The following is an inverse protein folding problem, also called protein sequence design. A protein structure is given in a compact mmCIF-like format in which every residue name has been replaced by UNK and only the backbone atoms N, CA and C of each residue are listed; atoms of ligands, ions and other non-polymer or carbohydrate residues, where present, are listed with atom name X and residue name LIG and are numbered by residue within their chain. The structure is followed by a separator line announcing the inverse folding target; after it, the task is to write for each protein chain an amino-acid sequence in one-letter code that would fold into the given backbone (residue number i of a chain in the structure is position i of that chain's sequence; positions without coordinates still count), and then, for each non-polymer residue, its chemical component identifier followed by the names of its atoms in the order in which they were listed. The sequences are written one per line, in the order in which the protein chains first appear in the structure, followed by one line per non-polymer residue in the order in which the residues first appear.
data_IF_716609790582
#
_entry.id   IF_716609790582
#
_cell.length_a   1.000
_cell.length_b   1.000
_cell.length_c   1.000
_cell.angle_alpha   90.00
_cell.angle_beta   90.00
_cell.angle_gamma   90.00
#
_symmetry.space_group_name_H-M   'P 1'
#
loop_
_entity.id
_entity.type
_entity.pdbx_description
1 polymer ?
#
# COMPACT_ATOMS: atom_id res chain seq x y z
N UNK A 1 41.51 37.77 -44.25
CA UNK A 1 41.04 36.48 -44.12
C UNK A 1 41.39 36.36 -42.69
N UNK A 2 39.85 36.88 -42.14
CA UNK A 2 38.93 36.85 -41.00
C UNK A 2 38.66 35.35 -40.53
N UNK A 3 39.54 34.61 -39.94
CA UNK A 3 38.86 33.23 -39.68
C UNK A 3 37.99 33.60 -37.99
N UNK A 4 36.67 33.17 -38.30
CA UNK A 4 35.55 32.95 -36.44
C UNK A 4 35.68 32.28 -36.69
N UNK A 5 36.15 32.02 -35.20
CA UNK A 5 35.99 30.67 -33.98
C UNK A 5 34.49 30.70 -33.81
N UNK A 6 33.92 29.62 -34.21
CA UNK A 6 32.55 29.55 -33.40
C UNK A 6 32.93 28.98 -32.30
N UNK A 7 32.42 29.07 -31.22
CA UNK A 7 32.84 29.09 -29.61
C UNK A 7 31.58 28.67 -29.72
N UNK A 8 31.10 26.68 -29.85
CA UNK A 8 30.18 26.00 -29.23
C UNK A 8 30.00 26.14 -27.85
N UNK A 9 28.98 26.28 -27.63
CA UNK A 9 28.56 26.21 -26.02
C UNK A 9 27.84 24.80 -26.09
N UNK A 10 28.72 23.76 -25.24
CA UNK A 10 28.00 22.47 -24.88
C UNK A 10 27.58 23.26 -23.37
N UNK A 11 26.26 22.81 -23.80
CA UNK A 11 24.99 22.90 -22.70
C UNK A 11 25.05 21.66 -21.74
N UNK A 12 26.02 21.59 -21.03
CA UNK A 12 26.03 20.87 -19.97
C UNK A 12 24.75 20.74 -19.31
N UNK A 13 23.41 19.68 -19.67
CA UNK A 13 22.34 19.77 -18.98
C UNK A 13 22.74 18.62 -17.58
N UNK A 14 22.03 19.89 -16.37
CA UNK A 14 22.62 19.12 -15.02
C UNK A 14 21.98 17.57 -15.52
N UNK A 15 23.05 16.92 -15.29
CA UNK A 15 22.42 15.07 -14.75
C UNK A 15 21.58 15.35 -13.79
N UNK A 16 20.09 14.98 -13.62
CA UNK A 16 19.10 14.67 -12.32
C UNK A 16 19.95 13.73 -11.81
N UNK A 17 19.80 13.88 -10.29
CA UNK A 17 20.74 13.49 -9.28
C UNK A 17 19.30 12.12 -9.54
N UNK A 18 20.21 10.81 -9.35
CA UNK A 18 19.39 9.53 -8.91
C UNK A 18 18.71 9.82 -7.72
N UNK A 19 17.19 9.04 -7.91
CA UNK A 19 16.19 9.30 -6.64
C UNK A 19 17.24 7.71 -6.22
N UNK A 20 16.36 7.79 -4.83
CA UNK A 20 16.56 6.59 -3.35
C UNK A 20 15.15 6.46 -3.40
N UNK A 21 14.74 4.90 -2.77
CA UNK A 21 13.97 3.99 -2.50
C UNK A 21 14.41 3.73 -1.36
N UNK A 22 13.30 3.26 0.03
CA UNK A 22 13.92 2.94 0.82
C UNK A 22 12.73 1.88 1.38
N UNK A 23 12.91 0.97 1.66
CA UNK A 23 11.65 -0.05 1.81
C UNK A 23 11.74 -0.17 3.21
N UNK A 24 10.39 -0.37 3.82
CA UNK A 24 10.24 -0.60 5.44
C UNK A 24 10.49 -1.85 5.80
N UNK A 25 10.48 -2.48 7.48
CA UNK A 25 10.96 -3.57 7.92
C UNK A 25 9.84 -4.80 7.18
N UNK A 26 10.11 -5.89 6.87
CA UNK A 26 8.97 -6.79 6.07
C UNK A 26 9.85 -7.34 5.53
N UNK A 27 10.79 -7.15 4.49
CA UNK A 27 11.07 -7.29 3.17
C UNK A 27 10.72 -6.77 2.41
N UNK A 28 12.01 -6.54 1.41
CA UNK A 28 11.67 -6.16 -0.11
C UNK A 28 10.48 -6.30 -1.11
N UNK A 29 10.64 -8.34 -0.87
CA UNK A 29 9.82 -8.47 -1.78
C UNK A 29 8.67 -9.46 -1.19
N UNK A 30 7.74 -8.81 -0.05
CA UNK A 30 7.12 -9.33 0.46
C UNK A 30 5.77 -9.78 -0.26
N UNK A 31 5.54 -9.65 -1.64
CA UNK A 31 4.75 -9.63 -2.21
C UNK A 31 3.32 -8.73 -2.04
N UNK A 32 3.48 -8.12 -1.58
CA UNK A 32 2.74 -6.58 -0.99
C UNK A 32 2.96 -5.18 -1.07
N UNK A 33 3.05 -4.38 0.22
CA UNK A 33 3.60 -2.69 0.09
C UNK A 33 4.92 -3.07 -0.41
N UNK A 34 6.06 -3.46 0.30
CA UNK A 34 7.69 -3.12 -0.35
C UNK A 34 7.63 -3.45 -1.69
N UNK A 35 7.19 -4.80 -2.09
CA UNK A 35 7.21 -5.45 -3.83
C UNK A 35 6.36 -4.25 -4.56
N UNK A 36 5.21 -3.61 -4.31
CA UNK A 36 4.84 -2.72 -4.77
C UNK A 36 5.65 -1.42 -4.93
N UNK A 37 6.30 -1.14 -4.27
CA UNK A 37 7.07 0.10 -4.11
C UNK A 37 8.40 -0.33 -5.12
N UNK A 38 8.83 -1.10 -5.25
CA UNK A 38 9.90 -2.09 -6.13
C UNK A 38 9.42 -1.84 -7.42
N UNK A 39 8.22 -2.37 -7.59
CA UNK A 39 7.60 -2.18 -8.93
C UNK A 39 7.29 -0.98 -9.70
N UNK A 40 7.10 0.14 -8.84
CA UNK A 40 7.01 1.46 -8.90
C UNK A 40 8.11 1.84 -9.46
N UNK A 41 9.22 1.78 -8.58
CA UNK A 41 10.88 2.24 -9.31
C UNK A 41 11.35 1.49 -10.30
N UNK A 42 10.97 0.40 -10.39
CA UNK A 42 11.16 -0.52 -11.53
C UNK A 42 10.39 0.44 -12.49
N UNK A 43 9.24 0.31 -12.57
CA UNK A 43 8.62 1.06 -13.67
C UNK A 43 8.60 2.19 -14.27
N UNK A 44 9.09 3.34 -13.28
CA UNK A 44 10.22 4.42 -13.41
C UNK A 44 11.77 4.74 -14.24
N UNK A 45 12.30 3.43 -13.61
CA UNK A 45 13.50 3.05 -14.86
C UNK A 45 12.82 2.76 -16.10
N UNK A 46 12.24 1.86 -16.52
CA UNK A 46 11.83 1.79 -17.52
C UNK A 46 11.13 2.39 -18.45
N UNK A 47 10.65 3.59 -17.73
CA UNK A 47 9.98 4.51 -18.21
C UNK A 47 10.34 5.80 -18.60
N UNK A 48 11.88 6.06 -17.99
CA UNK A 48 12.92 6.76 -17.95
C UNK A 48 14.51 6.81 -18.57
N UNK A 49 14.67 5.98 -18.60
CA UNK A 49 16.38 4.69 -18.57
C UNK A 49 17.12 5.52 -17.69
N UNK A 50 16.55 5.90 -16.63
CA UNK A 50 17.36 6.21 -15.31
C UNK A 50 17.57 5.12 -14.61
N UNK A 51 18.08 5.65 -13.70
CA UNK A 51 18.83 4.64 -12.87
C UNK A 51 18.07 5.06 -10.94
N UNK A 52 18.19 4.28 -10.08
CA UNK A 52 17.35 4.60 -8.48
C UNK A 52 18.61 3.75 -7.61
N UNK A 53 18.80 4.15 -6.15
CA UNK A 53 19.45 3.75 -4.86
C UNK A 53 18.51 2.87 -4.26
N UNK A 54 19.09 1.91 -3.87
CA UNK A 54 17.50 1.63 -2.72
C UNK A 54 18.20 1.04 -1.54
N UNK A 55 17.62 0.81 -0.85
CA UNK A 55 17.44 0.17 0.70
C UNK A 55 16.14 -0.62 1.67
N UNK A 56 17.20 -1.83 1.72
CA UNK A 56 15.79 -2.60 2.60
C UNK A 56 16.62 -2.16 3.90
N UNK A 57 15.73 -1.76 4.97
CA UNK A 57 15.82 -1.43 6.52
C UNK A 57 15.80 -3.13 7.13
N UNK A 58 16.75 -3.34 7.83
CA UNK A 58 17.01 -4.33 8.91
C UNK A 58 16.30 -3.78 10.45
N UNK A 59 16.46 -2.55 10.65
CA UNK A 59 15.78 -2.35 12.44
C UNK A 59 15.47 -0.91 11.91
N UNK A 60 14.41 -0.35 12.99
CA UNK A 60 14.24 0.95 13.12
C UNK A 60 15.25 2.03 13.33
N UNK A 61 16.44 1.49 14.00
CA UNK A 61 17.53 2.51 14.07
C UNK A 61 18.28 2.77 13.49
N UNK A 62 18.25 2.55 11.97
CA UNK A 62 18.89 2.33 10.59
C UNK A 62 18.51 3.77 10.12
N UNK A 63 16.67 4.49 10.32
CA UNK A 63 16.10 5.10 9.41
C UNK A 63 17.06 6.14 9.01
N UNK A 64 17.31 7.26 10.22
CA UNK A 64 17.87 8.37 10.24
C UNK A 64 19.26 8.28 9.37
N UNK A 65 20.06 7.32 9.87
CA UNK A 65 21.22 6.91 8.85
C UNK A 65 21.27 6.97 7.46
N UNK A 66 19.92 6.03 6.89
CA UNK A 66 19.70 5.86 5.35
C UNK A 66 19.10 6.91 4.79
N UNK A 67 18.72 7.80 5.06
CA UNK A 67 18.12 9.20 5.19
C UNK A 67 19.14 10.08 4.89
N UNK A 68 20.34 10.33 6.37
CA UNK A 68 21.45 10.92 5.68
C UNK A 68 22.69 10.79 4.80
N UNK A 69 22.51 9.29 4.54
CA UNK A 69 23.33 8.90 3.29
C UNK A 69 22.70 9.10 2.18
N UNK A 70 21.46 8.82 1.92
CA UNK A 70 20.96 9.03 0.78
C UNK A 70 20.96 10.61 0.51
N UNK A 71 20.97 11.20 1.15
CA UNK A 71 20.58 12.88 0.75
C UNK A 71 22.30 13.21 0.97
N UNK A 72 23.52 13.04 1.62
CA UNK A 72 24.56 13.25 1.75
C UNK A 72 24.89 12.60 0.77
N UNK A 73 24.31 11.32 -0.30
CA UNK A 73 24.81 11.17 -1.18
C UNK A 73 24.31 11.95 -2.74
N UNK A 74 23.35 12.67 -2.41
CA UNK A 74 22.82 13.80 -3.68
C UNK A 74 21.77 13.05 -4.31
N UNK A 75 21.25 11.93 -3.68
CA UNK A 75 20.11 10.91 -4.06
C UNK A 75 18.71 12.57 -4.03
N UNK A 76 17.79 12.70 -5.05
CA UNK A 76 16.43 13.74 -5.21
C UNK A 76 15.90 12.91 -6.45
N UNK A 77 14.57 12.74 -5.76
CA UNK A 77 13.97 12.43 -4.49
C UNK A 77 14.31 10.79 -3.82
N UNK A 78 14.09 11.03 -2.33
CA UNK A 78 14.46 9.81 -2.25
C UNK A 78 12.49 9.84 -1.34
N UNK A 79 12.36 8.66 -1.64
CA UNK A 79 11.31 8.04 -0.95
C UNK A 79 11.02 7.11 -0.33
N UNK A 80 10.16 7.17 0.35
CA UNK A 80 10.00 6.37 1.75
C UNK A 80 9.07 5.84 1.86
N UNK A 81 8.74 4.44 1.76
CA UNK A 81 7.56 3.25 1.83
C UNK A 81 7.29 2.93 3.86
N UNK A 82 6.27 3.26 4.24
CA UNK A 82 5.96 3.06 5.22
C UNK A 82 6.03 4.08 6.37
N UNK A 83 4.82 3.60 7.72
CA UNK A 83 4.21 5.02 8.60
C UNK A 83 5.49 5.14 9.28
N UNK A 84 6.17 4.62 9.67
CA UNK A 84 7.54 4.63 10.39
C UNK A 84 8.16 5.86 10.68
N UNK A 85 8.39 6.15 9.85
CA UNK A 85 9.29 7.42 8.85
C UNK A 85 9.22 8.92 9.77
N UNK A 86 8.20 9.36 10.34
CA UNK A 86 7.81 10.51 10.77
C UNK A 86 8.92 10.98 11.55
N UNK A 87 9.31 11.06 12.77
CA UNK A 87 10.52 11.19 13.65
C UNK A 87 12.25 11.42 12.50
N UNK A 88 12.22 10.27 12.31
CA UNK A 88 13.69 10.34 11.40
C UNK A 88 13.47 11.61 10.62
N UNK A 89 12.59 11.18 10.01
CA UNK A 89 12.43 12.13 8.43
C UNK A 89 12.34 13.79 8.93
N UNK A 90 11.37 14.07 10.04
CA UNK A 90 11.09 15.45 10.68
C UNK A 90 12.75 15.77 11.06
N UNK A 91 13.32 14.78 11.55
CA UNK A 91 14.52 15.44 11.94
C UNK A 91 15.47 15.59 10.93
N UNK A 92 15.86 15.00 9.95
CA UNK A 92 17.05 14.86 8.38
C UNK A 92 16.15 15.81 7.07
N UNK A 93 14.53 15.84 7.31
CA UNK A 93 14.41 17.20 6.00
C UNK A 93 15.34 18.33 6.29
N UNK A 94 15.36 18.95 8.04
CA UNK A 94 15.72 19.96 8.13
C UNK A 94 17.08 20.55 7.84
N UNK A 95 18.02 19.15 7.84
CA UNK A 95 19.66 19.01 7.49
C UNK A 95 19.68 19.38 6.16
N UNK A 96 18.79 18.95 5.42
CA UNK A 96 19.00 18.64 3.67
C UNK A 96 17.86 19.89 3.36
N UNK A 97 17.30 21.11 3.30
CA UNK A 97 16.12 21.67 2.63
C UNK A 97 16.60 21.57 1.03
N UNK A 98 17.53 21.29 0.35
CA UNK A 98 17.91 21.18 -0.83
C UNK A 98 17.11 19.36 -1.48
N UNK A 99 17.04 18.39 -0.50
CA UNK A 99 16.25 17.58 -0.98
C UNK A 99 15.23 17.45 -0.93
N UNK A 100 14.14 17.06 -1.86
CA UNK A 100 13.03 16.40 -2.03
C UNK A 100 12.78 14.45 -1.69
N UNK A 101 12.11 15.02 -0.17
CA UNK A 101 11.53 13.83 0.92
C UNK A 101 10.27 13.39 0.06
N UNK A 102 9.80 11.93 -0.20
CA UNK A 102 8.60 12.06 -0.25
C UNK A 102 8.18 10.40 0.68
N UNK A 103 7.39 10.43 1.26
CA UNK A 103 6.76 9.71 2.70
C UNK A 103 5.90 8.83 2.01
N UNK A 104 5.27 7.76 2.41
CA UNK A 104 4.10 7.20 2.02
C UNK A 104 3.95 6.29 3.68
N UNK A 105 2.56 6.67 3.91
CA UNK A 105 1.88 6.37 5.12
C UNK A 105 2.24 7.00 6.31
N UNK A 106 2.42 8.29 6.56
CA UNK A 106 2.78 8.88 7.42
C UNK A 106 2.82 10.52 6.53
N UNK A 107 2.63 11.46 7.71
CA UNK A 107 2.51 12.75 7.54
C UNK A 107 3.55 13.45 8.14
N UNK A 108 4.74 14.32 7.76
CA UNK A 108 5.68 15.13 7.76
C UNK A 108 5.55 16.17 7.48
N UNK A 109 5.40 17.45 8.40
CA UNK A 109 5.11 18.93 7.82
C UNK A 109 6.48 19.66 7.92
N UNK A 110 7.25 19.66 6.69
CA UNK A 110 8.71 20.00 6.02
C UNK A 110 8.13 20.79 4.74
N UNK A 111 8.84 22.19 4.43
CA UNK A 111 8.64 22.50 3.21
C UNK A 111 9.46 21.66 1.82
N UNK A 112 10.06 20.83 2.48
CA UNK A 112 10.83 19.63 1.70
C UNK A 112 10.16 18.32 1.52
N UNK A 113 8.85 18.16 2.31
CA UNK A 113 8.18 16.73 2.36
C UNK A 113 6.81 16.50 1.89
N UNK A 114 6.71 15.68 1.14
CA UNK A 114 5.70 14.92 0.25
C UNK A 114 5.21 14.04 1.03
N UNK A 115 3.78 14.12 1.69
CA UNK A 115 3.53 12.81 2.09
C UNK A 115 2.43 12.49 1.51
N UNK A 116 2.21 11.21 1.36
CA UNK A 116 1.44 10.58 0.27
C UNK A 116 0.27 9.41 1.41
N UNK A 117 -1.10 10.00 1.90
CA UNK A 117 -1.90 8.86 2.27
C UNK A 117 -2.23 8.08 1.19
N UNK A 118 -3.34 7.10 1.50
CA UNK A 118 -4.18 6.60 0.57
C UNK A 118 -5.49 6.30 1.90
N UNK A 119 -6.81 6.14 0.77
CA UNK A 119 -8.39 5.78 1.67
C UNK A 119 -8.61 4.51 1.58
N UNK A 120 -7.87 3.67 2.59
CA UNK A 120 -7.59 2.02 2.29
C UNK A 120 -9.10 1.60 3.06
N UNK A 121 -9.91 2.46 3.70
CA UNK A 121 -11.04 2.33 4.54
C UNK A 121 -11.91 2.04 3.27
N UNK A 122 -12.19 2.58 1.92
CA UNK A 122 -12.59 2.79 1.03
C UNK A 122 -12.24 1.48 0.04
N UNK A 123 -11.61 1.07 0.08
CA UNK A 123 -10.92 0.31 -0.87
C UNK A 123 -11.27 -1.07 0.13
N UNK A 124 -10.89 -1.14 1.13
CA UNK A 124 -11.17 -2.18 2.10
C UNK A 124 -12.83 -3.05 2.17
N UNK A 125 -13.63 -1.62 2.35
CA UNK A 125 -15.35 -1.55 1.23
C UNK A 125 -15.60 -2.52 0.67
N UNK A 126 -15.07 -2.36 -0.12
CA UNK A 126 -15.24 -2.83 -1.45
C UNK A 126 -15.09 -4.15 -1.50
N UNK A 127 -13.73 -4.81 -1.17
CA UNK A 127 -13.58 -5.79 -0.67
C UNK A 127 -14.23 -6.90 -0.05
N UNK A 128 -14.97 -5.82 1.20
CA UNK A 128 -15.80 -6.45 2.71
C UNK A 128 -17.33 -6.78 1.63
N UNK A 129 -17.64 -5.73 1.04
CA UNK A 129 -18.73 -5.92 0.13
C UNK A 129 -18.66 -7.93 -0.59
N UNK A 130 -17.84 -7.99 -1.33
CA UNK A 130 -17.38 -8.60 -2.09
C UNK A 130 -16.97 -10.48 -1.24
N UNK A 131 -16.81 -10.40 0.12
CA UNK A 131 -16.41 -11.06 0.88
C UNK A 131 -17.82 -11.63 1.43
N UNK A 132 -18.92 -10.75 1.66
CA UNK A 132 -20.23 -10.92 2.31
C UNK A 132 -21.06 -11.47 0.95
N UNK A 133 -21.09 -11.04 -0.17
CA UNK A 133 -22.00 -11.40 -0.92
C UNK A 133 -20.90 -13.23 -1.50
N UNK A 134 -19.72 -13.71 -1.32
CA UNK A 134 -19.44 -14.81 -1.68
C UNK A 134 -19.24 -15.32 -0.26
N UNK A 135 -19.30 -15.28 0.97
CA UNK A 135 -19.21 -15.98 1.92
C UNK A 135 -20.94 -16.83 1.78
N UNK A 136 -20.61 -18.11 2.12
CA UNK A 136 -21.78 -19.18 2.08
C UNK A 136 -22.13 -19.78 3.83
N UNK A 137 -21.09 -18.81 4.59
CA UNK A 137 -21.16 -19.32 6.20
C UNK A 137 -21.93 -17.71 6.90
N UNK A 138 -21.79 -16.81 6.09
CA UNK A 138 -22.11 -16.14 6.88
C UNK A 138 -21.24 -15.25 7.73
N UNK A 139 -20.12 -15.80 7.80
CA UNK A 139 -18.94 -15.37 8.70
C UNK A 139 -17.37 -15.32 7.88
N UNK A 140 -16.96 -14.14 7.87
CA UNK A 140 -15.46 -13.72 7.54
C UNK A 140 -14.77 -13.18 8.47
N UNK A 141 -13.46 -13.18 7.97
CA UNK A 141 -12.21 -13.06 9.18
C UNK A 141 -11.55 -11.77 8.59
N UNK A 142 -10.35 -11.50 9.17
CA UNK A 142 -9.59 -10.81 8.78
C UNK A 142 -7.97 -10.45 9.63
N UNK A 143 -7.11 -10.75 9.00
CA UNK A 143 -5.95 -10.78 9.82
C UNK A 143 -4.70 -10.04 9.29
N UNK A 144 -4.48 -8.82 9.93
CA UNK A 144 -3.73 -7.75 9.92
C UNK A 144 -2.02 -8.18 10.09
N UNK A 145 -1.48 -7.52 9.89
CA UNK A 145 0.06 -7.32 10.85
C UNK A 145 -0.06 -7.10 11.63
N UNK A 146 0.55 -5.79 11.71
CA UNK A 146 0.93 -5.40 13.35
C UNK A 146 -0.61 -4.33 13.91
N UNK A 147 -0.61 -4.61 14.84
CA UNK A 147 -1.96 -4.12 15.74
C UNK A 147 -1.60 -2.39 15.96
N UNK A 148 -2.03 -1.73 14.88
CA UNK A 148 -2.14 -0.19 14.93
C UNK A 148 -3.25 0.75 13.75
N UNK A 149 -3.73 1.91 14.35
CA UNK A 149 -4.52 2.24 14.24
C UNK A 149 -4.89 2.23 12.32
N UNK A 150 -3.36 2.22 11.36
CA UNK A 150 -3.85 2.44 10.00
C UNK A 150 -3.85 1.28 9.80
N UNK A 151 -3.92 -0.13 10.42
CA UNK A 151 -4.38 -1.42 10.23
C UNK A 151 -5.88 -1.46 10.69
N UNK A 152 -6.03 -0.93 11.66
CA UNK A 152 -7.67 -1.07 12.21
C UNK A 152 -8.43 -0.39 11.05
N UNK A 153 -7.56 0.99 10.42
CA UNK A 153 -8.79 1.29 9.19
C UNK A 153 -8.71 0.91 8.13
N UNK A 154 -8.28 -0.33 7.52
CA UNK A 154 -8.20 -1.17 6.84
C UNK A 154 -9.27 -2.36 7.12
N UNK A 155 -9.26 -3.02 8.05
CA UNK A 155 -10.44 -3.65 9.35
C UNK A 155 -11.64 -2.97 9.04
N UNK A 156 -11.95 -1.67 9.66
CA UNK A 156 -12.69 -0.96 9.64
C UNK A 156 -14.15 -0.77 8.60
N UNK A 157 -12.94 -0.33 7.23
CA UNK A 157 -13.48 -0.43 5.81
C UNK A 157 -14.39 -1.57 5.69
N UNK A 158 -13.81 -2.88 5.53
CA UNK A 158 -14.20 -4.03 5.28
C UNK A 158 -15.04 -4.56 5.90
N UNK A 159 -15.27 -4.50 7.29
CA UNK A 159 -16.24 -4.47 8.42
C UNK A 159 -17.35 -3.91 7.79
N UNK A 160 -17.71 -2.55 7.36
CA UNK A 160 -18.73 -1.65 7.12
C UNK A 160 -19.08 -2.03 5.76
N UNK A 161 -18.08 -2.97 4.70
CA UNK A 161 -18.73 -2.79 3.42
C UNK A 161 -19.51 -4.16 4.09
N UNK A 162 -18.75 -5.63 4.02
CA UNK A 162 -19.31 -6.57 5.06
C UNK A 162 -20.76 -6.91 5.18
N UNK A 163 -21.10 -5.63 6.42
CA UNK A 163 -22.29 -5.19 7.18
C UNK A 163 -23.24 -4.41 6.32
N UNK A 164 -23.11 -3.22 5.29
CA UNK A 164 -23.45 -3.44 4.08
C UNK A 164 -24.57 -4.18 3.06
N UNK A 165 -23.87 -5.61 2.88
CA UNK A 165 -24.20 -6.53 2.40
C UNK A 165 -25.23 -7.25 3.08
N UNK A 166 -24.66 -7.84 4.53
CA UNK A 166 -25.26 -8.76 5.26
C UNK A 166 -25.33 -8.11 6.64
N UNK A 167 -26.12 -7.48 7.29
CA UNK A 167 -26.34 -6.91 8.43
C UNK A 167 -25.81 -8.01 9.57
N UNK A 168 -25.85 -8.99 9.68
CA UNK A 168 -25.92 -10.10 10.58
C UNK A 168 -24.54 -11.06 10.47
N UNK A 169 -24.01 -10.63 9.24
CA UNK A 169 -22.64 -11.30 9.24
C UNK A 169 -21.35 -11.11 10.43
N UNK A 170 -21.16 -12.36 10.49
CA UNK A 170 -19.96 -12.57 11.84
C UNK A 170 -18.71 -12.06 10.79
N UNK A 171 -17.96 -11.15 12.26
CA UNK A 171 -16.85 -10.47 11.91
C UNK A 171 -15.42 -11.08 12.81
N UNK A 172 -14.37 -11.77 12.08
CA UNK A 172 -13.24 -12.54 13.03
C UNK A 172 -11.93 -11.61 12.74
N UNK A 173 -11.81 -10.77 13.82
CA UNK A 173 -10.48 -9.61 13.94
C UNK A 173 -9.11 -10.38 14.26
N UNK A 174 -8.09 -10.31 14.35
CA UNK A 174 -7.27 -10.91 14.29
C UNK A 174 -5.88 -9.79 14.04
N UNK A 175 -4.96 -10.12 14.46
CA UNK A 175 -3.37 -9.50 14.23
C UNK A 175 -2.00 -10.20 14.48
N UNK A 176 -1.07 -10.18 13.32
CA UNK A 176 0.26 -10.96 13.73
C UNK A 176 1.12 -10.62 15.17
N UNK A 177 1.04 -9.37 15.50
CA UNK A 177 1.15 -8.91 16.22
C UNK A 177 1.40 -7.39 16.72
N UNK A 178 2.30 -7.10 17.14
CA UNK A 178 2.66 -5.86 17.85
C UNK A 178 3.94 -5.12 17.83
N UNK A 179 4.85 -5.75 17.08
CA UNK A 179 6.34 -4.67 16.18
C UNK A 179 5.86 -5.48 15.20
N UNK A 180 6.97 -4.89 14.45
CA UNK A 180 7.85 -5.07 13.04
C UNK A 180 7.79 -6.25 12.53
N UNK A 181 8.37 -7.18 13.11
CA UNK A 181 8.06 -8.40 12.94
C UNK A 181 6.74 -9.19 12.49
N UNK A 182 5.58 -8.58 12.74
CA UNK A 182 4.41 -8.87 12.35
C UNK A 182 4.08 -8.65 11.01
N UNK A 183 5.29 -8.04 10.14
CA UNK A 183 4.66 -8.00 8.57
C UNK A 183 5.34 -8.73 8.10
N UNK A 184 6.37 -10.05 8.74
CA UNK A 184 7.29 -11.14 8.34
C UNK A 184 7.41 -12.49 8.99
N UNK A 185 6.09 -12.91 9.50
CA UNK A 185 5.57 -13.69 10.38
C UNK A 185 4.26 -14.57 9.48
N UNK A 186 4.38 -15.19 8.49
CA UNK A 186 3.49 -15.96 7.91
C UNK A 186 3.30 -17.15 8.32
N UNK A 187 3.61 -17.78 9.65
CA UNK A 187 3.55 -18.85 10.17
C UNK A 187 2.42 -18.55 11.21
N UNK A 188 2.33 -17.84 11.58
CA UNK A 188 1.61 -16.99 12.76
C UNK A 188 0.02 -16.60 11.83
N UNK A 189 0.42 -15.75 11.06
CA UNK A 189 -0.73 -15.46 10.18
C UNK A 189 -1.64 -16.77 9.74
N UNK A 190 -0.96 -17.82 9.60
CA UNK A 190 -1.27 -18.74 8.54
C UNK A 190 -2.38 -19.61 9.93
N UNK A 191 -1.66 -19.62 11.15
CA UNK A 191 -2.96 -19.98 12.39
C UNK A 191 -3.80 -19.42 12.69
N UNK A 192 -3.57 -18.12 12.46
CA UNK A 192 -4.77 -16.92 12.69
C UNK A 192 -5.89 -17.11 12.15
N UNK A 193 -5.39 -17.19 10.56
CA UNK A 193 -6.57 -17.99 9.72
C UNK A 193 -7.47 -19.23 10.23
N UNK A 194 -6.56 -20.03 10.21
CA UNK A 194 -7.07 -21.66 10.98
C UNK A 194 -7.60 -21.33 11.53
N UNK A 195 -7.73 -20.61 12.69
CA UNK A 195 -8.43 -19.79 14.09
C UNK A 195 -10.16 -19.28 13.88
N UNK A 196 -9.69 -18.60 12.50
CA UNK A 196 -10.56 -17.89 11.99
C UNK A 196 -11.74 -19.27 11.49
N UNK A 197 -11.52 -20.05 10.18
CA UNK A 197 -12.13 -20.88 9.65
C UNK A 197 -12.56 -21.89 10.61
N UNK A 198 -12.19 -22.31 11.74
CA UNK A 198 -12.84 -22.94 12.94
C UNK A 198 -13.65 -22.50 13.65
N UNK A 199 -14.06 -21.06 13.64
CA UNK A 199 -15.10 -20.14 13.66
C UNK A 199 -16.12 -19.75 12.77
N UNK A 200 -15.33 -20.38 11.77
CA UNK A 200 -16.93 -20.57 10.36
C UNK A 200 -16.80 -19.54 9.34
N UNK A 201 -15.22 -18.62 9.89
CA UNK A 201 -15.08 -18.13 8.31
C UNK A 201 -14.44 -18.68 6.93
N UNK A 202 -15.03 -18.61 6.19
CA UNK A 202 -15.16 -18.91 4.45
C UNK A 202 -14.31 -17.85 3.99
N UNK A 203 -14.20 -17.22 4.24
CA UNK A 203 -13.89 -15.35 3.04
C UNK A 203 -12.34 -15.08 4.19
N UNK A 204 -11.08 -14.65 3.83
CA UNK A 204 -10.44 -13.80 4.85
C UNK A 204 -9.74 -13.12 4.40
N UNK A 205 -9.67 -12.00 5.06
CA UNK A 205 -9.01 -10.63 4.47
C UNK A 205 -7.44 -10.52 4.89
N UNK A 206 -6.60 -10.56 4.59
CA UNK A 206 -4.87 -10.30 4.53
C UNK A 206 -4.34 -8.95 4.75
N UNK A 207 -4.70 -8.19 5.46
CA UNK A 207 -4.01 -6.86 5.20
C UNK A 207 -2.73 -6.66 6.27
N UNK A 208 -1.46 -7.67 5.92
CA UNK A 208 -0.47 -8.58 6.23
C UNK A 208 1.05 -7.88 6.33
N UNK A 209 0.96 -7.36 5.16
CA UNK A 209 2.46 -7.83 4.27
C UNK A 209 2.96 -8.94 3.81
N UNK A 210 4.17 -9.65 3.76
CA UNK A 210 4.54 -10.85 3.63
C UNK A 210 3.56 -11.88 4.30
N UNK A 211 3.44 -11.59 5.56
CA UNK A 211 2.65 -12.22 6.95
C UNK A 211 1.66 -12.83 6.11
N UNK A 212 0.94 -11.89 5.27
CA UNK A 212 -0.55 -12.58 4.61
C UNK A 212 -0.25 -13.72 3.65
N UNK A 213 1.06 -14.03 3.03
CA UNK A 213 1.06 -15.08 2.28
C UNK A 213 0.66 -16.35 3.12
N UNK A 214 1.03 -16.65 4.38
CA UNK A 214 0.94 -17.33 5.59
C UNK A 214 -1.34 -17.79 5.38
N UNK A 215 -1.61 -16.68 5.30
CA UNK A 215 -3.00 -16.67 5.05
C UNK A 215 -3.81 -17.21 3.86
N UNK A 216 -3.49 -16.79 2.78
CA UNK A 216 -3.38 -16.67 1.45
C UNK A 216 -3.20 -18.48 1.23
N UNK A 217 -2.53 -19.21 1.65
CA UNK A 217 -1.51 -20.40 1.73
C UNK A 217 -2.58 -21.11 2.72
N UNK A 218 -2.98 -20.58 3.95
CA UNK A 218 -3.87 -21.55 4.62
C UNK A 218 -5.19 -21.63 4.36
N UNK A 219 -6.33 -20.61 3.27
CA UNK A 219 -6.82 -20.79 2.45
C UNK A 219 -7.33 -21.39 1.76
N UNK A 220 -6.10 -21.38 0.66
CA UNK A 220 -6.28 -22.00 -0.36
C UNK A 220 -6.23 -23.63 0.07
N UNK A 221 -5.27 -23.92 0.98
CA UNK A 221 -5.32 -25.78 1.21
C UNK A 221 -6.55 -26.07 2.12
N UNK A 222 -7.23 -25.26 2.69
CA UNK A 222 -8.34 -25.20 2.76
C UNK A 222 -9.86 -26.03 2.20
N UNK A 223 -9.51 -25.28 1.08
CA UNK A 223 -10.68 -24.66 -0.69
C UNK A 223 -11.54 -23.71 -0.01
N UNK A 224 -10.99 -22.42 0.94
CA UNK A 224 -11.58 -21.70 0.99
C UNK A 224 -11.18 -20.37 0.51
N UNK A 225 -11.53 -19.31 0.69
CA UNK A 225 -11.29 -17.67 0.07
C UNK A 225 -10.64 -17.20 0.74
N UNK A 226 -9.57 -16.54 0.32
CA UNK A 226 -8.54 -15.02 0.87
C UNK A 226 -8.82 -14.03 -0.28
N UNK A 227 -8.49 -13.12 1.04
CA UNK A 227 -8.84 -11.42 -0.08
C UNK A 227 -6.93 -11.32 0.53
N UNK A 228 -5.95 -11.13 -0.97
CA UNK A 228 -4.67 -10.08 -0.50
C UNK A 228 -4.74 -8.97 -0.59
N UNK A 229 -3.90 -8.39 -0.34
CA UNK A 229 -3.62 -6.76 -0.09
C UNK A 229 -2.21 -6.03 -0.98
N UNK A 230 -2.27 -5.11 -0.63
CA UNK A 230 -1.48 -3.76 -1.63
C UNK A 230 -1.18 -4.29 -3.19
N UNK A 231 -0.55 -5.05 -3.91
CA UNK A 231 -0.66 -5.64 -5.25
C UNK A 231 -1.75 -6.46 -4.89
N UNK A 232 -1.49 -6.94 -6.51
CA UNK A 232 -2.63 -8.00 -6.99
C UNK A 232 -1.55 -8.98 -6.75
N UNK A 233 -2.34 -9.55 -5.75
CA UNK A 233 -1.77 -11.41 -5.22
C UNK A 233 -2.57 -12.08 -5.56
N UNK A 234 -3.58 -11.88 -7.00
CA UNK A 234 -4.77 -13.66 -7.02
C UNK A 234 -3.78 -14.60 -7.73
N UNK A 235 -2.79 -14.25 -8.42
CA UNK A 235 -1.93 -15.08 -9.21
C UNK A 235 -1.41 -16.51 -7.70
N UNK A 236 -1.27 -15.50 -6.89
CA UNK A 236 -0.57 -16.92 -5.95
C UNK A 236 -1.14 -17.90 -5.63
N UNK A 237 -2.87 -18.11 -5.73
CA UNK A 237 -3.61 -19.16 -5.68
C UNK A 237 -4.46 -18.81 -6.07
N UNK A 238 -4.54 -18.72 -7.45
CA UNK A 238 -5.76 -19.30 -8.31
C UNK A 238 -6.65 -19.80 -8.07
N UNK A 239 -7.94 -19.76 -8.25
CA UNK A 239 -9.28 -20.50 -7.31
C UNK A 239 -9.81 -20.32 -6.34
N UNK A 240 -8.43 -19.71 -5.24
CA UNK A 240 -9.10 -19.51 -3.66
C UNK A 240 -8.31 -17.96 -3.61
N UNK A 241 -7.72 -17.33 -4.27
CA UNK A 241 -7.66 -15.79 -3.85
C UNK A 241 -8.66 -15.08 -4.60
N UNK A 242 -9.91 -14.56 -3.60
CA UNK A 242 -11.39 -13.96 -4.08
C UNK A 242 -10.88 -13.03 -5.09
N UNK A 243 -9.82 -11.84 -4.51
CA UNK A 243 -9.82 -10.85 -5.07
C UNK A 243 -8.56 -10.20 -3.88
N UNK A 244 -7.82 -9.28 -4.66
CA UNK A 244 -6.85 -8.36 -3.92
C UNK A 244 -7.27 -6.67 -3.45
N UNK A 245 -7.40 -6.20 -2.28
CA UNK A 245 -7.12 -4.88 -2.24
C UNK A 245 -6.32 -4.04 -2.92
N UNK A 246 -6.27 -3.77 -3.61
CA UNK A 246 -5.12 -2.74 -4.49
C UNK A 246 -4.95 -1.49 -3.94
N UNK A 247 -3.70 -1.15 -2.95
CA UNK A 247 -2.97 0.21 -2.54
C UNK A 247 -2.13 0.24 -3.78
N UNK A 248 -1.97 1.30 -4.66
CA UNK A 248 -1.09 1.62 -5.22
C UNK A 248 -0.19 2.41 -5.51
N UNK A 249 0.55 1.74 -4.11
CA UNK A 249 2.09 2.35 -3.93
C UNK A 249 2.84 1.97 -5.14
N UNK A 250 2.90 1.24 -5.51
CA UNK A 250 3.40 1.59 -7.49
C UNK A 250 3.36 2.68 -8.25
N UNK A 251 2.01 3.02 -8.42
CA UNK A 251 2.03 4.36 -9.16
C UNK A 251 2.35 5.42 -8.35
N UNK A 252 2.18 5.33 -6.76
CA UNK A 252 2.75 6.75 -5.69
C UNK A 252 3.88 7.03 -6.01
N UNK A 253 4.83 5.55 -5.95
CA UNK A 253 6.41 5.22 -5.72
C UNK A 253 7.11 6.44 -7.51
N UNK A 254 6.55 5.34 -8.44
CA UNK A 254 6.48 6.12 -9.88
C UNK A 254 6.27 7.62 -10.36
N UNK A 255 4.87 7.91 -9.49
CA UNK A 255 4.92 9.10 -9.61
C UNK A 255 5.78 9.87 -8.93
N UNK A 256 6.01 9.74 -7.40
CA UNK A 256 6.74 10.88 -6.85
C UNK A 256 8.58 10.75 -7.48
N UNK A 257 8.99 9.87 -8.13
CA UNK A 257 10.40 9.92 -8.44
C UNK A 257 10.10 10.76 -9.92
N UNK A 258 8.88 10.44 -10.40
CA UNK A 258 9.21 11.97 -11.98
C UNK A 258 8.96 13.01 -11.34
N UNK A 259 8.13 13.49 -10.56
CA UNK A 259 7.39 14.98 -9.99
C UNK A 259 8.30 15.83 -8.89
N UNK A 260 9.01 14.24 -8.39
CA UNK A 260 9.75 15.36 -7.26
C UNK A 260 11.25 15.56 -7.56
N UNK A 261 11.74 14.84 -8.62
CA UNK A 261 13.16 15.22 -9.26
C UNK A 261 13.41 16.27 -10.06
N UNK A 262 12.25 17.22 -10.34
CA UNK A 262 12.38 18.68 -10.57
C UNK A 262 11.70 19.13 -9.37
N UNK A 263 12.43 20.50 -8.62
CA UNK A 263 11.81 21.03 -7.92
C UNK A 263 10.25 22.45 -8.40
N UNK A 264 10.27 22.10 -9.91
CA UNK A 264 9.16 22.77 -10.35
C UNK A 264 7.77 21.89 -10.74
N UNK A 265 7.73 21.05 -10.38
CA UNK A 265 6.79 19.95 -10.22
C UNK A 265 6.59 18.99 -8.77
N UNK A 266 7.78 19.26 -7.99
CA UNK A 266 7.50 19.05 -6.94
C UNK A 266 6.35 19.66 -6.05
N UNK A 267 5.26 18.80 -5.00
CA UNK A 267 4.39 19.18 -4.11
C UNK A 267 4.47 18.70 -2.92
N UNK A 268 5.51 19.87 -2.08
CA UNK A 268 4.90 19.02 -0.56
C UNK A 268 4.23 19.47 0.18
N UNK A 269 3.74 18.96 1.10
CA UNK A 269 3.03 18.64 1.84
C UNK A 269 1.80 17.51 1.84
N UNK A 270 0.40 16.91 2.23
CA UNK A 270 -0.25 16.40 2.08
C UNK A 270 -0.89 16.03 0.58
N UNK A 271 -1.01 14.74 -0.19
CA UNK A 271 -1.69 14.03 -1.41
C UNK A 271 -2.22 12.78 -0.63
N UNK A 272 -3.94 12.55 -1.09
CA UNK A 272 -4.19 11.67 -0.32
C UNK A 272 -5.11 10.98 -1.77
N UNK A 273 -4.27 9.35 -2.16
CA UNK A 273 -5.36 8.77 -2.86
C UNK A 273 -6.13 8.17 -2.46
N UNK A 274 -7.39 8.07 -3.20
CA UNK A 274 -8.74 7.54 -2.32
C UNK A 274 -9.06 6.41 -4.12
N UNK A 275 -10.51 5.99 -4.01
CA UNK A 275 -10.89 5.55 -5.31
C UNK A 275 -11.17 6.30 -6.40
N UNK A 276 -11.48 7.65 -5.85
CA UNK A 276 -11.55 8.70 -7.47
C UNK A 276 -10.15 8.93 -8.06
N UNK A 277 -9.07 8.53 -7.54
CA UNK A 277 -7.64 8.51 -7.91
C UNK A 277 -7.03 7.34 -8.44
N UNK A 278 -7.93 6.36 -8.20
CA UNK A 278 -7.23 4.64 -8.16
C UNK A 278 -6.15 4.34 -7.63
N UNK A 279 -6.27 5.30 -6.60
CA UNK A 279 -5.03 4.84 -5.55
C UNK A 279 -5.55 3.13 -4.74
N UNK A 280 -6.99 3.62 -4.26
CA UNK A 280 -7.36 2.29 -3.96
C UNK A 280 -8.61 1.35 -5.17
N UNK A 281 -8.57 0.37 -4.68
CA UNK A 281 -9.57 -0.57 -5.15
C UNK A 281 -10.02 -1.83 -5.13
N UNK A 282 -10.13 -3.11 -5.78
CA UNK A 282 -9.86 -4.49 -6.08
C UNK A 282 -9.29 -4.79 -7.20
N UNK A 283 -8.97 -6.25 -7.50
CA UNK A 283 -7.99 -6.59 -8.60
C UNK A 283 -9.16 -7.42 -9.04
N UNK A 284 -9.48 -7.71 -10.37
CA UNK A 284 -10.27 -8.42 -11.79
C UNK A 284 -9.28 -8.81 -12.27
N UNK A 285 -9.20 -10.07 -12.48
CA UNK A 285 -8.38 -10.79 -14.26
C UNK A 285 -8.34 -11.88 -14.20
N UNK A 286 -7.48 -12.45 -14.94
CA UNK A 286 -7.47 -14.27 -15.55
C UNK A 286 -7.91 -14.96 -13.98
N UNK A 287 -7.22 -14.92 -13.03
CA UNK A 287 -6.89 -15.75 -11.88
C UNK A 287 -8.34 -15.26 -10.98
N UNK A 288 -8.92 -14.68 -11.10
CA UNK A 288 -10.46 -14.83 -10.24
C UNK A 288 -11.74 -14.49 -10.82
N UNK A 289 -11.38 -14.28 -12.23
CA UNK A 289 -12.89 -13.84 -12.82
C UNK A 289 -13.94 -14.90 -12.81
N UNK A 290 -13.20 -16.03 -12.67
CA UNK A 290 -14.48 -17.43 -12.27
C UNK A 290 -14.92 -17.07 -10.52
N UNK A 291 -14.48 -16.56 -9.90
CA UNK A 291 -14.64 -16.37 -8.02
C UNK A 291 -15.65 -15.20 -8.29
N UNK A 292 -15.68 -14.16 -9.13
CA UNK A 292 -16.45 -13.14 -8.98
C UNK A 292 -17.55 -13.04 -10.09
N UNK A 293 -18.42 -13.39 -9.84
CA UNK A 293 -19.57 -13.28 -10.60
C UNK A 293 -19.77 -11.73 -11.13
N UNK A 294 -20.62 -11.77 -12.72
CA UNK A 294 -21.12 -10.65 -12.96
C UNK A 294 -22.00 -9.64 -11.88
N UNK A 295 -22.67 -10.24 -11.46
CA UNK A 295 -23.89 -9.28 -10.50
C UNK A 295 -22.96 -8.70 -9.01
N UNK A 296 -21.88 -9.54 -8.48
CA UNK A 296 -20.70 -9.35 -7.55
C UNK A 296 -20.25 -8.76 -8.17
N UNK A 297 -19.05 -8.29 -9.14
CA UNK A 297 -18.66 -6.94 -9.91
C UNK A 297 -19.49 -5.78 -9.76
N UNK A 298 -20.51 -5.90 -10.22
CA UNK A 298 -21.94 -5.08 -10.65
C UNK A 298 -22.13 -4.10 -9.27
N UNK A 299 -22.19 -4.77 -8.30
CA UNK A 299 -22.40 -4.23 -7.00
C UNK A 299 -21.24 -3.66 -6.63
N UNK A 300 -19.86 -4.52 -6.56
CA UNK A 300 -18.74 -3.77 -5.65
C UNK A 300 -18.75 -2.27 -6.33
N UNK A 301 -19.21 -2.36 -8.14
CA UNK A 301 -19.12 -1.33 -8.89
C UNK A 301 -19.75 0.26 -8.52
N UNK A 302 -21.01 -0.05 -8.11
CA UNK A 302 -22.31 0.58 -7.53
C UNK A 302 -22.00 1.11 -6.28
N UNK A 303 -21.69 0.13 -5.47
CA UNK A 303 -20.47 0.95 -4.26
C UNK A 303 -19.51 1.75 -4.03
N UNK A 304 -18.49 1.27 -5.21
CA UNK A 304 -17.84 2.16 -5.17
C UNK A 304 -18.00 3.66 -5.88
N UNK A 305 -18.87 3.73 -7.23
CA UNK A 305 -19.66 4.86 -7.60
C UNK A 305 -20.40 5.87 -6.68
N UNK A 306 -21.20 5.01 -5.92
CA UNK A 306 -21.57 5.97 -4.55
C UNK A 306 -20.55 6.62 -3.40
N UNK A 307 -19.72 6.15 -3.08
CA UNK A 307 -18.70 6.17 -2.26
C UNK A 307 -18.03 7.30 -2.91
N UNK A 308 -17.82 7.39 -4.00
CA UNK A 308 -16.65 8.86 -4.82
C UNK A 308 -17.44 9.73 -4.98
N UNK A 309 -19.16 9.55 -5.36
CA UNK A 309 -20.47 10.35 -4.99
C UNK A 309 -20.43 10.90 -3.81
N UNK A 310 -19.97 10.11 -2.55
CA UNK A 310 -20.27 10.96 -1.38
C UNK A 310 -21.25 10.47 -0.99
N UNK A 311 -22.29 9.78 -1.34
CA UNK A 311 -23.72 9.02 -1.42
C UNK A 311 -23.27 8.20 -0.12
N UNK A 312 -22.35 7.57 0.16
CA UNK A 312 -21.92 6.37 0.73
C UNK A 312 -20.75 6.88 1.92
N UNK A 313 -20.68 7.33 2.72
CA UNK A 313 -19.43 7.82 3.96
C UNK A 313 -18.97 6.60 4.74
N UNK A 314 -18.09 5.80 3.99
CA UNK A 314 -17.21 4.97 4.98
C UNK A 314 -16.01 6.06 6.02
N UNK A 315 -16.31 5.33 7.11
CA UNK A 315 -15.64 5.62 8.51
C UNK A 315 -14.43 5.81 8.35
N UNK A 316 -13.45 6.56 8.38
CA UNK A 316 -11.82 6.00 8.50
C UNK A 316 -11.78 6.14 10.09
N UNK A 317 -11.16 5.34 10.34
CA UNK A 317 -10.90 4.28 11.91
C UNK A 317 -9.77 5.45 12.78
N UNK A 318 -8.95 5.91 11.57
CA UNK A 318 -8.26 6.98 12.20
C UNK A 318 -8.62 8.44 12.88
N UNK A 319 -9.40 8.62 12.28
CA UNK A 319 -10.34 10.13 12.94
C UNK A 319 -10.60 10.10 14.62
N UNK A 320 -10.94 8.72 15.03
CA UNK A 320 -11.27 8.74 16.55
C UNK A 320 -11.08 7.51 17.10
N UNK A 321 -10.83 6.47 16.21
CA UNK A 321 -10.02 5.19 16.83
C UNK A 321 -11.45 4.21 17.44
N UNK A 322 -12.73 4.54 16.66
CA UNK A 322 -13.72 4.01 16.72
C UNK A 322 -14.31 3.12 15.07
N UNK A 323 -14.94 2.27 15.08
CA UNK A 323 -15.41 1.16 13.81
C UNK A 323 -17.02 1.31 14.70
N UNK A 324 -17.86 1.64 13.98
CA UNK A 324 -19.20 1.78 13.61
C UNK A 324 -19.88 0.67 12.59
N UNK A 325 -20.49 -0.49 14.01
CA UNK A 325 -20.71 -1.66 13.03
C UNK A 325 -22.19 -1.67 13.12
#
# INVERSE_FOLDING_TARGET
IAGGVALSAVLTGAALADPAVIYDLGGKFDKSFNEAAFNGAEAWKAATGGNFMDLELQNDAQREQALRRFAGQGANPIVMAGFMWTAALDNVAKEFPDTNFVVIDTVVDQPNVQSILFDEHTGSYLVGVLAAEKSATGTVGFVGGMDVPLIHKFYCGYAQGAKAVNPDIKLIESYTGTTPAAWNDPVTAGELAKAAMDQGADVVFAAAGGSGLGVLQAMADAGKYSIGVDSNQNYLHPGSVLTSMLKRVDVAVQNAMTEAADDATFKPGLTVLGLAQDGVGYALDDNNKDLITAEMQASADDYKAKIIAGEISVHDYTTDSNCPL
#
